data_IF_194164783107
#
_entry.id   IF_194164783107
#
_cell.length_a   1.000
_cell.length_b   1.000
_cell.length_c   1.000
_cell.angle_alpha   90.00
_cell.angle_beta   90.00
_cell.angle_gamma   90.00
#
_symmetry.space_group_name_H-M   'P 1'
#
loop_
_entity.id
_entity.type
_entity.pdbx_description
1 polymer ?
#
# COMPACT_ATOMS: atom_id res chain seq x y z
N UNK A 1 -16.65 -0.95 20.69
CA UNK A 1 -15.57 -0.83 19.08
C UNK A 1 -15.45 0.68 19.53
N UNK A 2 -14.02 1.56 19.47
CA UNK A 2 -13.53 2.52 19.25
C UNK A 2 -14.38 3.50 18.50
N UNK A 3 -15.11 4.53 19.18
CA UNK A 3 -16.35 5.24 18.84
C UNK A 3 -15.49 6.21 17.30
N UNK A 4 -13.97 6.40 17.49
CA UNK A 4 -13.56 6.50 15.95
C UNK A 4 -13.52 5.50 14.73
N UNK A 5 -13.81 4.16 15.00
CA UNK A 5 -13.77 3.27 13.99
C UNK A 5 -14.82 3.36 13.62
N UNK A 6 -16.41 3.26 14.59
CA UNK A 6 -17.75 3.20 14.08
C UNK A 6 -18.17 4.24 13.32
N UNK A 7 -17.14 5.85 13.44
CA UNK A 7 -17.64 6.75 12.42
C UNK A 7 -17.36 6.41 10.94
N UNK A 8 -16.24 5.55 11.17
CA UNK A 8 -15.45 5.37 9.63
C UNK A 8 -16.02 3.91 8.95
N UNK A 9 -16.61 3.04 9.92
CA UNK A 9 -17.28 1.37 9.24
C UNK A 9 -18.51 1.78 9.56
N UNK A 10 -19.29 2.63 10.41
CA UNK A 10 -20.56 2.56 10.56
C UNK A 10 -21.41 4.06 10.25
N UNK A 11 -21.13 5.01 9.51
CA UNK A 11 -21.13 6.21 9.64
C UNK A 11 -22.71 6.67 9.78
N UNK A 12 -23.59 5.55 9.22
CA UNK A 12 -25.26 5.98 9.19
C UNK A 12 -25.90 5.24 10.60
N UNK A 13 -24.64 4.30 11.62
CA UNK A 13 -25.16 3.82 12.34
C UNK A 13 -25.05 4.55 13.57
N UNK A 14 -24.21 5.15 13.64
CA UNK A 14 -23.31 6.02 14.96
C UNK A 14 -24.61 7.72 15.54
N UNK A 15 -24.49 6.87 16.45
CA UNK A 15 -25.49 8.51 17.23
C UNK A 15 -24.65 9.68 17.33
N UNK A 16 -24.76 10.29 16.50
CA UNK A 16 -24.20 11.75 16.06
C UNK A 16 -24.29 12.60 17.54
N UNK A 17 -25.05 12.60 18.31
CA UNK A 17 -25.30 13.50 19.81
C UNK A 17 -23.89 12.85 20.48
N UNK A 18 -23.46 11.89 20.92
CA UNK A 18 -22.68 11.18 21.16
C UNK A 18 -21.00 11.19 20.68
N UNK A 19 -20.84 11.76 19.70
CA UNK A 19 -19.51 12.36 18.92
C UNK A 19 -19.08 13.22 19.22
N UNK A 20 -17.52 13.51 19.29
CA UNK A 20 -17.08 15.11 19.09
C UNK A 20 -17.88 15.96 17.74
N UNK A 21 -18.04 17.12 18.62
CA UNK A 21 -18.65 18.16 17.54
C UNK A 21 -18.12 18.68 16.29
N UNK A 22 -17.16 18.54 16.00
CA UNK A 22 -16.71 18.25 15.03
C UNK A 22 -17.04 17.58 13.71
N UNK A 23 -17.70 16.11 13.78
CA UNK A 23 -18.61 15.42 13.11
C UNK A 23 -19.84 15.29 13.31
N UNK A 24 -20.66 16.05 13.98
CA UNK A 24 -21.97 16.05 13.96
C UNK A 24 -22.96 16.44 13.13
N UNK A 25 -22.25 17.83 12.26
CA UNK A 25 -23.00 18.20 11.07
C UNK A 25 -22.94 17.16 10.00
N UNK A 26 -21.36 17.10 9.76
CA UNK A 26 -21.26 16.07 8.42
C UNK A 26 -22.24 15.17 8.45
N UNK A 27 -22.46 14.43 9.83
CA UNK A 27 -23.16 12.92 10.17
C UNK A 27 -24.37 13.52 9.75
N UNK A 28 -25.01 14.53 10.33
CA UNK A 28 -26.30 14.66 10.23
C UNK A 28 -26.66 15.20 8.72
N UNK A 29 -25.96 15.66 7.98
CA UNK A 29 -25.69 16.21 6.49
C UNK A 29 -25.59 14.46 5.93
N UNK A 30 -25.12 13.98 5.71
CA UNK A 30 -24.65 12.76 5.23
C UNK A 30 -25.89 11.47 5.84
N UNK A 31 -26.57 11.73 7.04
CA UNK A 31 -27.56 10.59 7.07
C UNK A 31 -29.03 11.32 6.71
N UNK A 32 -29.31 12.68 6.12
CA UNK A 32 -30.11 13.20 5.28
C UNK A 32 -30.11 12.66 4.15
N UNK A 33 -28.79 12.37 3.88
CA UNK A 33 -28.78 12.20 2.34
C UNK A 33 -28.57 10.41 1.93
N UNK A 34 -30.17 10.28 0.99
CA UNK A 34 -30.57 8.92 0.97
C UNK A 34 -29.41 8.29 -0.08
N UNK A 35 -29.12 9.21 -0.85
CA UNK A 35 -28.26 8.49 -2.41
C UNK A 35 -26.65 8.38 -2.17
N UNK A 36 -26.27 9.14 -0.97
CA UNK A 36 -24.93 8.56 -0.24
C UNK A 36 -25.51 7.01 0.66
N UNK A 37 -27.16 7.12 1.52
CA UNK A 37 -26.96 6.01 2.18
C UNK A 37 -26.89 4.92 1.26
N UNK A 38 -27.51 4.70 -0.25
CA UNK A 38 -27.39 3.57 -1.22
C UNK A 38 -25.93 3.41 -1.59
N UNK A 39 -25.36 4.44 -1.95
CA UNK A 39 -24.12 4.48 -2.85
C UNK A 39 -23.06 3.88 -1.78
N UNK A 40 -23.10 3.99 -0.17
CA UNK A 40 -22.44 3.28 0.71
C UNK A 40 -22.80 1.60 0.67
N UNK A 41 -23.79 1.60 0.34
CA UNK A 41 -24.31 -0.11 0.31
C UNK A 41 -24.07 -0.76 -1.21
N UNK A 42 -23.61 0.07 -2.48
CA UNK A 42 -23.06 -0.20 -3.73
C UNK A 42 -21.85 -0.43 -3.80
N UNK A 43 -20.65 0.54 -3.29
CA UNK A 43 -19.32 0.86 -3.43
C UNK A 43 -18.75 0.18 -2.07
N UNK A 44 -17.29 -0.32 -2.89
CA UNK A 44 -16.25 -0.09 -1.60
C UNK A 44 -16.07 0.57 -1.02
N UNK A 45 -15.97 0.76 0.80
CA UNK A 45 -15.79 1.50 1.91
C UNK A 45 -14.81 2.68 1.09
N UNK A 46 -13.15 2.27 0.35
CA UNK A 46 -12.37 3.09 0.23
C UNK A 46 -13.18 4.34 -0.96
N UNK A 47 -13.79 3.95 -1.83
CA UNK A 47 -14.49 4.28 -3.08
C UNK A 47 -15.25 5.45 -2.53
N UNK A 48 -16.12 4.84 -1.75
CA UNK A 48 -17.10 5.83 -0.70
C UNK A 48 -16.71 7.16 -0.79
N UNK A 49 -15.97 7.23 0.69
CA UNK A 49 -15.42 8.44 0.86
C UNK A 49 -14.24 9.10 -0.09
N UNK A 50 -13.85 8.65 -1.14
CA UNK A 50 -13.25 8.88 -2.15
C UNK A 50 -14.40 10.20 -3.72
N UNK A 51 -15.52 9.64 -3.02
CA UNK A 51 -16.57 9.94 -3.90
C UNK A 51 -17.30 11.25 -3.30
N UNK A 52 -17.10 11.48 -1.66
CA UNK A 52 -17.48 12.18 -1.20
C UNK A 52 -16.87 13.84 -1.30
N UNK A 53 -18.20 15.20 -1.17
CA UNK A 53 -17.83 16.31 -1.59
C UNK A 53 -16.67 16.47 -0.48
N UNK A 54 -15.17 17.42 -0.86
CA UNK A 54 -14.52 18.05 0.24
C UNK A 54 -14.92 18.84 1.13
N UNK A 55 -16.12 19.74 0.15
CA UNK A 55 -16.45 20.88 0.93
C UNK A 55 -17.48 20.35 1.71
N UNK A 56 -18.22 19.49 1.68
CA UNK A 56 -19.48 19.06 2.57
C UNK A 56 -19.00 18.00 3.83
N UNK A 57 -18.02 17.30 3.52
CA UNK A 57 -17.67 16.44 4.42
C UNK A 57 -15.95 16.12 4.71
N UNK A 58 -15.22 17.22 4.95
CA UNK A 58 -14.12 17.82 5.43
C UNK A 58 -13.41 16.33 6.23
N UNK A 59 -14.03 16.61 7.27
CA UNK A 59 -13.25 16.00 8.80
C UNK A 59 -13.70 14.54 8.68
N UNK A 60 -15.00 14.24 8.15
CA UNK A 60 -15.31 12.25 7.55
C UNK A 60 -14.00 12.14 7.33
N UNK A 61 -13.94 12.54 5.87
CA UNK A 61 -12.86 12.35 4.28
C UNK A 61 -11.76 12.24 5.53
N UNK A 62 -10.76 13.59 6.01
CA UNK A 62 -9.89 13.08 6.33
C UNK A 62 -9.39 12.18 7.97
N UNK A 63 -10.92 11.69 8.19
CA UNK A 63 -10.55 10.52 9.59
C UNK A 63 -10.66 9.35 8.52
N UNK A 64 -11.21 9.25 7.74
CA UNK A 64 -11.52 8.08 7.09
C UNK A 64 -10.00 7.58 6.59
N UNK A 65 -9.24 8.54 5.66
CA UNK A 65 -8.34 8.72 5.42
C UNK A 65 -6.87 8.28 5.97
N UNK A 66 -7.25 8.78 7.53
CA UNK A 66 -5.78 8.23 8.57
C UNK A 66 -6.68 6.84 9.15
N UNK A 67 -7.40 6.63 8.63
CA UNK A 67 -7.58 5.32 9.27
C UNK A 67 -7.16 4.09 8.24
N UNK A 68 -8.01 4.48 6.97
CA UNK A 68 -7.54 3.66 5.84
C UNK A 68 -5.41 3.30 5.80
N UNK A 69 -4.72 4.81 6.12
CA UNK A 69 -3.62 4.95 6.34
C UNK A 69 -2.92 4.02 7.29
N UNK A 70 -3.60 3.64 8.90
CA UNK A 70 -3.01 2.70 9.42
C UNK A 70 -3.03 1.26 9.21
N UNK A 71 -4.13 1.27 8.10
CA UNK A 71 -4.46 -0.52 7.73
C UNK A 71 -3.24 -0.40 6.58
N UNK A 72 -3.19 0.46 6.15
CA UNK A 72 -2.22 0.18 4.44
C UNK A 72 -0.57 0.28 4.86
N UNK A 73 -0.74 1.20 5.62
CA UNK A 73 1.25 1.21 6.76
C UNK A 73 1.60 -0.27 7.50
N UNK A 74 0.53 -0.55 7.98
CA UNK A 74 0.82 -2.25 8.73
C UNK A 74 0.69 -3.16 7.75
N UNK A 75 0.08 -3.37 6.54
CA UNK A 75 0.43 -4.19 5.58
C UNK A 75 1.25 -4.19 4.77
N UNK A 76 1.79 -3.22 4.40
CA UNK A 76 3.16 -2.58 3.65
C UNK A 76 4.22 -3.49 4.62
N UNK A 77 4.26 -2.76 6.22
CA UNK A 77 4.97 -3.17 7.01
C UNK A 77 5.61 -4.73 7.35
N UNK A 78 4.52 -5.99 7.22
CA UNK A 78 4.15 -7.17 7.55
C UNK A 78 4.67 -7.67 6.12
N UNK A 79 4.25 -7.15 5.07
CA UNK A 79 4.66 -7.56 3.61
C UNK A 79 6.31 -7.20 3.64
N UNK A 80 7.32 -5.82 4.31
CA UNK A 80 8.48 -5.77 3.68
C UNK A 80 8.70 -6.51 5.27
N UNK A 81 8.67 -7.16 6.27
CA UNK A 81 9.12 -7.87 6.62
C UNK A 81 9.12 -9.63 6.29
N UNK A 82 8.13 -9.96 6.19
CA UNK A 82 7.98 -11.23 5.49
C UNK A 82 9.08 -11.43 4.12
N UNK A 83 9.07 -10.29 3.44
CA UNK A 83 9.83 -10.22 2.01
C UNK A 83 11.58 -10.32 2.87
N UNK A 84 11.97 -9.52 3.80
CA UNK A 84 12.96 -9.40 4.73
C UNK A 84 13.36 -11.16 5.33
N UNK A 85 12.37 -11.77 5.99
CA UNK A 85 12.29 -13.17 6.57
C UNK A 85 12.82 -14.20 5.14
N UNK A 86 12.30 -13.57 4.01
CA UNK A 86 12.35 -14.62 3.07
C UNK A 86 13.99 -14.32 2.11
N UNK A 87 14.19 -13.42 2.50
CA UNK A 87 15.68 -13.12 1.80
C UNK A 87 17.05 -13.50 2.43
N UNK A 88 16.69 -13.49 3.65
CA UNK A 88 17.08 -13.94 4.89
C UNK A 88 17.55 -15.25 4.86
N UNK A 89 18.03 -16.05 3.73
CA UNK A 89 18.36 -17.64 3.89
C UNK A 89 19.21 -17.90 4.35
N UNK A 90 19.57 -19.18 4.95
CA UNK A 90 20.56 -19.43 5.59
C UNK A 90 22.25 -19.13 4.99
N UNK A 91 21.70 -19.42 3.87
CA UNK A 91 23.17 -19.08 3.11
C UNK A 91 23.39 -17.53 2.76
N UNK A 92 22.65 -16.34 3.41
CA UNK A 92 23.21 -15.33 3.08
C UNK A 92 23.06 -14.58 4.52
N UNK A 93 23.69 -14.20 5.39
CA UNK A 93 23.65 -14.24 6.75
C UNK A 93 24.30 -12.39 6.31
N UNK A 94 24.80 -12.28 5.88
CA UNK A 94 25.01 -10.65 5.89
C UNK A 94 23.89 -9.88 4.61
N UNK A 95 22.97 -9.05 5.20
CA UNK A 95 22.36 -8.00 4.81
C UNK A 95 23.06 -6.39 4.73
N UNK A 96 23.80 -5.88 4.42
CA UNK A 96 24.29 -4.58 4.26
C UNK A 96 23.33 -3.32 4.29
N UNK A 97 23.20 -2.07 5.16
CA UNK A 97 21.93 -1.51 4.94
C UNK A 97 22.01 -0.50 3.80
N UNK A 98 22.77 -0.48 2.54
CA UNK A 98 22.56 -0.35 1.23
C UNK A 98 21.38 -1.29 0.78
N UNK A 99 21.89 -2.75 0.82
CA UNK A 99 21.13 -3.63 0.14
C UNK A 99 19.95 -3.72 0.80
N UNK A 100 19.51 -3.62 2.21
CA UNK A 100 18.10 -3.53 3.05
C UNK A 100 17.88 -2.23 2.23
N UNK A 101 18.01 -1.30 2.21
CA UNK A 101 17.61 -0.13 1.74
C UNK A 101 16.62 -0.21 0.52
N UNK A 102 17.98 -0.79 -0.25
CA UNK A 102 17.43 -0.94 -2.10
C UNK A 102 15.92 -1.93 -2.26
N UNK A 103 16.08 -3.16 -1.12
CA UNK A 103 15.50 -4.34 -1.35
C UNK A 103 13.95 -3.97 -0.44
N UNK A 104 14.19 -3.11 0.74
CA UNK A 104 13.09 -2.25 0.93
C UNK A 104 11.99 -1.49 0.20
N UNK A 105 12.73 -0.42 -0.70
CA UNK A 105 12.45 0.23 -1.64
C UNK A 105 12.10 -0.38 -2.49
N UNK A 106 12.02 -1.79 -3.37
CA UNK A 106 11.35 -2.51 -4.27
C UNK A 106 10.22 -3.28 -4.00
N UNK A 107 10.29 -3.81 -2.80
CA UNK A 107 9.13 -4.31 -1.86
C UNK A 107 8.10 -3.86 -1.65
N UNK A 108 8.17 -2.34 -1.36
CA UNK A 108 7.21 -0.98 -1.13
C UNK A 108 6.73 -0.61 -1.89
N UNK A 109 7.20 -0.46 -3.00
CA UNK A 109 6.88 -0.23 -4.15
C UNK A 109 6.00 -0.30 -4.77
N UNK A 110 5.14 -0.23 -6.05
CA UNK A 110 4.41 -1.11 -7.65
C UNK A 110 5.79 -0.59 -8.35
N UNK A 111 7.38 -0.31 -8.18
CA UNK A 111 8.08 0.67 -8.99
C UNK A 111 8.23 -0.87 -10.32
N UNK A 112 7.94 -0.87 -11.19
CA UNK A 112 8.36 -1.54 -12.58
C UNK A 112 9.50 -1.29 -13.33
N UNK A 113 10.66 -2.12 -13.30
CA UNK A 113 12.03 -2.42 -13.90
C UNK A 113 11.87 -1.66 -15.31
N UNK A 114 12.83 -0.45 -15.31
CA UNK A 114 13.01 -0.76 -16.87
C UNK A 114 13.68 -1.70 -17.48
N UNK A 115 13.32 -2.39 -18.10
CA UNK A 115 13.82 -3.62 -18.79
C UNK A 115 14.48 -2.93 -20.10
N UNK A 116 14.21 -2.41 -20.69
CA UNK A 116 15.00 -1.88 -21.64
C UNK A 116 16.42 -1.45 -21.59
N UNK A 117 16.97 -0.37 -20.43
CA UNK A 117 17.70 -0.02 -20.17
C UNK A 117 18.65 -0.69 -18.96
N UNK A 118 18.12 -1.90 -18.37
CA UNK A 118 18.78 -2.86 -17.74
C UNK A 118 19.37 -3.88 -18.65
N UNK A 119 18.76 -4.05 -19.54
CA UNK A 119 19.27 -4.94 -20.79
C UNK A 119 20.28 -4.27 -21.68
N UNK A 120 19.96 -3.58 -21.62
CA UNK A 120 21.75 -2.41 -22.71
C UNK A 120 22.48 -1.84 -21.57
N UNK A 121 22.38 -2.18 -20.04
CA UNK A 121 23.42 -1.92 -19.28
C UNK A 121 24.23 -3.17 -19.09
N UNK A 122 23.36 -4.52 -19.54
CA UNK A 122 23.99 -5.78 -19.32
C UNK A 122 25.19 -6.35 -20.21
N UNK A 123 25.60 -5.63 -20.83
CA UNK A 123 26.45 -5.81 -21.81
C UNK A 123 27.79 -6.63 -21.60
N UNK A 124 27.90 -7.33 -20.45
CA UNK A 124 28.83 -8.33 -19.95
C UNK A 124 28.07 -9.87 -19.91
N UNK A 125 28.00 -10.33 -20.88
CA UNK A 125 27.62 -11.68 -20.91
C UNK A 125 29.41 -12.37 -20.69
N UNK A 126 29.05 -12.99 -19.23
CA UNK A 126 29.95 -13.64 -19.00
C UNK A 126 30.33 -14.91 -19.98
N UNK A 127 31.19 -15.28 -20.60
CA UNK A 127 30.90 -16.25 -21.45
C UNK A 127 32.03 -17.24 -20.61
N UNK A 128 31.24 -18.07 -20.28
CA UNK A 128 31.83 -19.27 -19.38
C UNK A 128 32.33 -20.15 -20.92
N UNK A 129 33.87 -20.36 -20.37
CA UNK A 129 34.82 -21.15 -21.04
C UNK A 129 34.45 -21.74 -22.88
N UNK A 130 35.48 -20.85 -23.73
CA UNK A 130 35.10 -21.79 -24.85
C UNK A 130 36.43 -23.23 -24.82
N UNK A 131 35.69 -23.91 -25.64
CA UNK A 131 36.83 -25.23 -25.28
C UNK A 131 37.60 -25.24 -26.34
N UNK A 132 38.73 -25.36 -25.72
CA UNK A 132 40.02 -25.01 -26.39
C UNK A 132 40.36 -26.20 -27.10
N UNK A 133 40.56 -25.54 -28.66
CA UNK A 133 40.63 -26.62 -29.62
C UNK A 133 42.27 -26.84 -29.39
N UNK A 134 42.61 -28.12 -28.97
CA UNK A 134 43.82 -28.25 -29.07
C UNK A 134 44.10 -29.05 -30.34
N UNK A 135 44.70 -28.52 -31.43
CA UNK A 135 45.04 -28.87 -32.60
C UNK A 135 46.16 -29.74 -32.30
N UNK A 136 46.32 -30.98 -32.18
CA UNK A 136 47.02 -32.21 -32.10
C UNK A 136 47.53 -32.60 -33.67
N UNK A 137 48.35 -31.89 -34.40
CA UNK A 137 49.07 -32.43 -35.55
C UNK A 137 49.60 -34.15 -35.68
N UNK A 138 49.56 -35.01 -36.52
CA UNK A 138 50.42 -36.22 -36.68
C UNK A 138 49.26 -36.30 -38.00
#
# INVERSE_FOLDING_TARGET
MEPEFSIFATPFNVNYEEVDAKFQLELIELNCNTLLKQTFHTVPLIEFYKNLSPDNFPNLITHAMKIMTMFGSSYICEQIFSTMKLRKTSLRNRITDEHLSSVLRISASQMEPDYDELLMKQSQFHFSHAPSTSNDTR
#
